data_IF_940356046934
#
_entry.id   IF_940356046934
#
_cell.length_a   1.000
_cell.length_b   1.000
_cell.length_c   1.000
_cell.angle_alpha   90.00
_cell.angle_beta   90.00
_cell.angle_gamma   90.00
#
_symmetry.space_group_name_H-M   'P 1'
#
loop_
_entity.id
_entity.type
_entity.pdbx_description
1 polymer ?
#
# COMPACT_ATOMS: atom_id res chain seq x y z
N UNK A 1 9.47 -12.10 -11.49
CA UNK A 1 10.80 -11.26 -12.29
C UNK A 1 11.31 -9.90 -11.44
N UNK A 2 12.03 -9.45 -11.50
CA UNK A 2 12.93 -8.71 -10.46
C UNK A 2 13.10 -6.98 -11.49
N UNK A 3 12.88 -6.42 -10.47
CA UNK A 3 13.30 -4.83 -11.38
C UNK A 3 13.82 -4.13 -10.31
N UNK A 4 14.63 -2.80 -10.60
CA UNK A 4 14.98 -2.17 -9.99
C UNK A 4 14.13 -0.24 -9.95
N UNK A 5 14.28 -0.36 -8.48
CA UNK A 5 13.54 1.20 -8.15
C UNK A 5 13.13 1.92 -9.40
N UNK A 6 13.87 2.45 -9.91
CA UNK A 6 13.57 3.54 -11.15
C UNK A 6 12.72 2.60 -11.96
N UNK A 7 12.23 1.81 -12.03
CA UNK A 7 11.74 0.53 -13.14
C UNK A 7 10.26 0.61 -12.26
N UNK A 8 10.04 0.14 -10.78
CA UNK A 8 9.53 0.07 -10.00
C UNK A 8 8.69 1.30 -10.02
N UNK A 9 9.20 2.47 -9.73
CA UNK A 9 8.35 3.84 -9.66
C UNK A 9 7.72 4.35 -11.27
N UNK A 10 8.61 3.73 -12.04
CA UNK A 10 8.06 3.97 -13.41
C UNK A 10 6.74 2.96 -13.52
N UNK A 11 6.82 1.87 -13.12
CA UNK A 11 4.86 1.39 -13.39
C UNK A 11 4.18 1.33 -12.34
N UNK A 12 4.33 2.13 -11.55
CA UNK A 12 3.33 2.37 -10.69
C UNK A 12 3.24 4.05 -10.32
N UNK A 13 3.70 4.72 -11.09
CA UNK A 13 3.41 5.81 -11.13
C UNK A 13 3.94 6.94 -10.19
N UNK A 14 4.74 6.25 -9.46
CA UNK A 14 5.48 6.52 -8.10
C UNK A 14 6.79 7.40 -8.59
N UNK A 15 7.26 7.88 -7.25
CA UNK A 15 8.61 8.79 -7.66
C UNK A 15 9.37 7.87 -6.81
N UNK A 16 10.88 7.60 -7.24
CA UNK A 16 11.98 6.69 -6.21
C UNK A 16 12.03 6.73 -5.13
N UNK A 17 12.01 7.93 -4.68
CA UNK A 17 11.55 8.31 -3.29
C UNK A 17 10.31 8.37 -2.38
N UNK A 18 9.53 7.87 -3.17
CA UNK A 18 7.89 7.84 -2.73
C UNK A 18 8.60 6.26 -2.36
N UNK A 19 8.63 5.60 -3.11
CA UNK A 19 9.42 4.04 -3.05
C UNK A 19 9.90 3.70 -1.77
N UNK A 20 11.15 3.97 -1.58
CA UNK A 20 12.09 4.28 -0.27
C UNK A 20 11.41 5.01 1.17
N UNK A 21 10.56 6.02 0.57
CA UNK A 21 9.66 6.31 1.66
C UNK A 21 8.82 5.52 2.62
N UNK A 22 8.12 4.63 2.03
CA UNK A 22 7.20 3.59 1.93
C UNK A 22 7.94 2.31 2.68
N UNK A 23 9.14 1.81 2.04
CA UNK A 23 10.23 0.76 2.53
C UNK A 23 10.12 1.11 3.87
N UNK A 24 10.93 2.84 4.09
CA UNK A 24 11.46 2.96 5.49
C UNK A 24 10.34 3.13 6.49
N UNK A 25 9.19 2.86 6.02
CA UNK A 25 7.91 3.23 6.82
C UNK A 25 7.44 1.56 7.32
N UNK A 26 8.12 0.77 6.67
CA UNK A 26 7.37 -0.68 6.71
C UNK A 26 6.18 -1.27 6.08
N UNK A 27 5.61 0.23 5.47
CA UNK A 27 4.49 -0.67 4.26
C UNK A 27 5.27 -1.06 3.21
N UNK A 28 6.33 -1.13 2.49
CA UNK A 28 6.72 -2.32 1.39
C UNK A 28 7.28 -3.70 1.92
N UNK A 29 7.62 -4.75 1.79
CA UNK A 29 8.42 -5.78 2.33
C UNK A 29 9.59 -5.34 1.58
N UNK A 30 10.77 -5.55 2.62
CA UNK A 30 11.77 -5.00 2.30
C UNK A 30 12.37 -6.15 1.00
N UNK A 31 12.96 -5.16 0.10
CA UNK A 31 13.35 -6.00 -1.33
C UNK A 31 14.84 -6.83 -1.10
N UNK A 32 14.73 -7.92 -2.01
CA UNK A 32 16.21 -8.55 -2.48
C UNK A 32 16.81 -7.97 -2.94
N UNK A 33 18.46 -8.14 -2.01
CA UNK A 33 19.78 -7.74 -2.64
C UNK A 33 20.48 -8.40 -3.64
N UNK A 34 20.76 -8.30 -4.65
CA UNK A 34 21.75 -8.57 -6.29
C UNK A 34 22.55 -8.98 -5.11
N UNK A 35 23.53 -9.56 -6.09
CA UNK A 35 25.00 -9.69 -5.83
C UNK A 35 26.31 -8.21 -5.59
N UNK A 36 25.46 -7.53 -6.64
CA UNK A 36 26.04 -6.56 -6.55
C UNK A 36 25.55 -5.53 -5.12
N UNK A 37 24.50 -5.83 -4.82
CA UNK A 37 24.02 -4.67 -3.58
C UNK A 37 22.97 -3.85 -3.97
N UNK A 38 22.56 -4.08 -5.23
CA UNK A 38 21.25 -3.12 -5.80
C UNK A 38 19.69 -3.79 -5.10
N UNK A 39 18.94 -2.86 -4.58
CA UNK A 39 17.54 -3.40 -4.12
C UNK A 39 16.85 -3.75 -5.48
N UNK A 40 16.32 -4.86 -5.52
CA UNK A 40 15.54 -5.57 -6.53
C UNK A 40 14.29 -5.90 -6.18
N UNK A 41 13.08 -5.45 -6.55
CA UNK A 41 11.86 -5.37 -6.04
C UNK A 41 10.98 -6.62 -7.67
N UNK A 42 9.98 -6.34 -6.81
CA UNK A 42 9.30 -7.69 -7.80
C UNK A 42 7.58 -7.08 -7.92
N UNK A 43 6.83 -8.47 -8.33
CA UNK A 43 5.44 -7.77 -8.27
C UNK A 43 4.69 -7.45 -7.33
N UNK A 44 4.74 -8.48 -6.51
CA UNK A 44 4.14 -8.31 -5.29
C UNK A 44 4.91 -6.33 -4.45
N UNK A 45 5.86 -6.29 -5.00
CA UNK A 45 5.83 -4.54 -4.65
C UNK A 45 4.74 -3.62 -5.53
N UNK A 46 5.18 -3.98 -6.63
CA UNK A 46 4.15 -2.95 -7.46
C UNK A 46 2.59 -3.40 -6.89
N UNK A 47 2.54 -4.20 -6.92
CA UNK A 47 0.64 -4.72 -6.72
C UNK A 47 0.63 -4.17 -4.88
N UNK A 48 1.38 -3.60 -3.87
CA UNK A 48 1.07 -3.29 -2.72
C UNK A 48 0.68 -1.83 -2.85
N UNK A 49 2.21 -1.25 -4.21
CA UNK A 49 2.06 0.26 -3.99
C UNK A 49 0.44 0.47 -4.59
N UNK A 50 0.65 0.14 -5.81
CA UNK A 50 -1.05 0.31 -6.78
C UNK A 50 -2.14 0.36 -5.06
N UNK A 51 -2.34 -0.39 -4.60
CA UNK A 51 -2.88 -0.42 -3.07
C UNK A 51 -3.08 0.44 -2.36
N UNK A 52 -1.58 0.66 -2.22
CA UNK A 52 -1.47 2.15 -1.56
C UNK A 52 -1.71 3.76 -1.98
N UNK A 53 -1.18 3.53 -2.97
CA UNK A 53 -2.03 4.99 -3.33
C UNK A 53 -3.26 4.43 -4.12
N UNK A 54 -3.75 3.86 -4.49
CA UNK A 54 -5.54 3.48 -4.37
C UNK A 54 -6.37 4.19 -2.83
N UNK A 55 -6.02 3.58 -1.70
CA UNK A 55 -6.36 4.24 -0.60
C UNK A 55 -6.01 5.88 -0.55
N UNK A 56 -4.61 6.28 -0.60
CA UNK A 56 -4.01 7.67 -0.35
C UNK A 56 -5.58 8.56 -1.43
N UNK A 57 -5.73 7.88 -2.61
CA UNK A 57 -6.19 8.70 -3.24
C UNK A 57 -7.72 8.73 -2.83
N UNK A 58 -8.49 7.75 -2.28
CA UNK A 58 -9.45 8.04 -1.80
C UNK A 58 -9.64 8.70 -0.21
N UNK A 59 -8.56 9.31 0.33
CA UNK A 59 -8.38 10.47 1.52
C UNK A 59 -8.15 9.42 2.59
N UNK A 60 -7.59 8.08 2.45
CA UNK A 60 -6.72 7.40 3.96
C UNK A 60 -5.68 8.04 4.36
N UNK A 61 -5.92 7.77 5.50
CA UNK A 61 -4.52 8.33 5.93
C UNK A 61 -3.27 7.44 6.08
N UNK A 62 -2.24 8.06 6.46
CA UNK A 62 -0.40 6.72 6.45
C UNK A 62 -0.95 5.74 7.06
N UNK A 63 -1.30 5.95 8.49
CA UNK A 63 -1.75 5.56 8.92
C UNK A 63 -3.10 4.08 9.46
N UNK A 64 -3.76 4.92 8.70
CA UNK A 64 -4.91 3.77 7.99
C UNK A 64 -4.87 2.72 7.12
N UNK A 65 -3.53 3.04 6.38
CA UNK A 65 -2.85 2.44 5.65
C UNK A 65 -2.46 1.63 6.37
N UNK A 66 -1.36 1.92 6.87
CA UNK A 66 -0.39 1.05 7.92
C UNK A 66 -1.04 -0.08 8.49
N UNK A 67 -2.14 0.23 9.53
CA UNK A 67 -3.28 -0.31 9.90
C UNK A 67 -3.89 -1.52 8.90
N UNK A 68 -4.39 -1.25 7.53
CA UNK A 68 -5.17 -1.93 7.09
C UNK A 68 -3.79 -2.86 6.49
N UNK A 69 -2.58 -2.48 6.19
CA UNK A 69 -1.73 -3.54 5.94
C UNK A 69 -1.50 -4.67 6.80
N UNK A 70 -1.23 -4.06 7.93
CA UNK A 70 -0.88 -4.58 8.98
C UNK A 70 -2.19 -6.20 8.96
N UNK A 71 -3.22 -5.82 8.92
CA UNK A 71 -4.09 -7.05 8.89
C UNK A 71 -3.88 -7.68 7.73
N UNK A 72 -3.88 -7.40 6.89
CA UNK A 72 -3.76 -8.41 5.43
C UNK A 72 -2.71 -9.11 5.56
N UNK A 73 -1.48 -8.06 6.37
CA UNK A 73 -0.13 -9.51 6.28
C UNK A 73 -0.37 -10.31 7.38
N UNK A 74 -1.21 -10.00 8.39
CA UNK A 74 -1.42 -11.20 9.38
C UNK A 74 -3.10 -11.23 9.57
N UNK A 75 -3.31 -11.77 8.82
CA UNK A 75 -5.04 -12.57 8.75
C UNK A 75 -5.25 -13.38 10.04
N UNK A 76 -4.58 -13.94 10.94
CA UNK A 76 -5.01 -14.82 12.11
C UNK A 76 -5.14 -13.57 13.06
N UNK A 77 -4.83 -12.61 13.43
CA UNK A 77 -4.99 -11.21 14.31
C UNK A 77 -6.39 -11.10 14.22
N UNK A 78 -7.35 -11.45 13.74
CA UNK A 78 -8.84 -11.54 12.91
C UNK A 78 -9.66 -11.82 14.39
N UNK A 79 -9.77 -10.65 15.43
CA UNK A 79 -10.75 -10.54 16.69
C UNK A 79 -11.27 -9.86 16.57
N UNK A 80 -12.75 -9.43 17.20
CA UNK A 80 -13.72 -9.10 16.78
C UNK A 80 -13.63 -7.53 16.62
N UNK A 81 -12.36 -7.45 17.20
CA UNK A 81 -12.30 -5.45 17.13
C UNK A 81 -11.62 -5.33 16.10
N UNK A 82 -11.14 -6.35 15.72
CA UNK A 82 -9.76 -6.14 14.46
C UNK A 82 -10.92 -6.09 13.54
N UNK A 83 -11.86 -6.73 13.26
CA UNK A 83 -12.81 -6.68 12.25
C UNK A 83 -13.73 -5.47 12.16
N UNK A 84 -14.25 -4.87 13.24
CA UNK A 84 -14.74 -4.08 13.44
C UNK A 84 -14.00 -2.41 12.86
N UNK A 85 -13.44 -2.77 13.36
CA UNK A 85 -11.79 -1.67 12.79
C UNK A 85 -11.99 -1.43 11.26
N UNK A 86 -11.94 -2.77 10.44
CA UNK A 86 -11.39 -3.32 9.01
C UNK A 86 -12.78 -2.93 8.31
N UNK A 87 -13.99 -3.69 8.88
CA UNK A 87 -15.51 -2.56 8.20
C UNK A 87 -15.49 -1.24 8.15
N UNK A 88 -15.14 -0.26 9.78
CA UNK A 88 -15.10 1.16 9.26
C UNK A 88 -14.63 1.29 8.40
N UNK A 89 -13.38 1.19 8.10
CA UNK A 89 -12.42 1.52 7.08
C UNK A 89 -13.31 1.47 5.50
N UNK A 90 -13.48 0.14 5.09
CA UNK A 90 -14.05 -0.09 4.05
C UNK A 90 -15.63 0.52 3.84
N UNK A 91 -16.32 1.15 5.03
CA UNK A 91 -17.33 1.97 5.06
C UNK A 91 -16.94 3.22 4.77
N UNK A 92 -16.16 3.84 4.98
CA UNK A 92 -15.43 5.26 4.78
C UNK A 92 -15.02 5.05 3.32
N UNK A 93 -14.40 4.70 3.14
CA UNK A 93 -14.29 4.32 1.64
C UNK A 93 -15.15 4.41 0.80
N UNK A 94 -16.03 3.71 1.17
CA UNK A 94 -17.28 3.67 0.07
C UNK A 94 -18.03 4.78 -0.12
N UNK A 95 -18.17 5.34 1.39
CA UNK A 95 -18.82 6.35 1.40
C UNK A 95 -18.34 8.04 0.42
N UNK A 96 -16.68 7.31 0.61
CA UNK A 96 -16.11 8.52 -0.65
C UNK A 96 -16.26 8.40 -1.66
N UNK A 97 -16.37 7.11 -1.89
CA UNK A 97 -16.67 6.98 -3.60
C UNK A 97 -18.43 7.52 -4.18
N UNK A 98 -18.97 7.46 -3.00
CA UNK A 98 -20.23 8.10 -3.88
C UNK A 98 -20.39 9.62 -3.57
N UNK A 99 -19.73 9.92 -2.54
CA UNK A 99 -19.54 11.45 -2.74
C UNK A 99 -18.85 12.25 -3.94
N UNK A 100 -17.62 11.56 -4.22
CA UNK A 100 -17.24 11.90 -5.28
C UNK A 100 -17.40 11.81 -6.94
N UNK A 101 -18.54 10.48 -7.17
CA UNK A 101 -20.05 9.88 -7.53
C UNK A 101 -20.97 11.26 -8.40
N UNK A 102 -21.79 11.98 -6.97
CA UNK A 102 -22.47 12.75 -6.83
C UNK A 102 -21.79 14.47 -7.24
N UNK A 103 -20.84 14.52 -7.74
CA UNK A 103 -20.03 15.50 -7.95
C UNK A 103 -19.45 15.63 -9.75
N UNK A 104 -20.09 15.01 -10.24
CA UNK A 104 -20.18 14.42 -11.58
C UNK A 104 -20.95 15.16 -12.24
#
# INVERSE_FOLDING_TARGET
>A
MQMRIGELAKLTGCQSETVRFYEQKGLLPPPVRSQANYRLYDASHAERLHFIRRCRSLGMSLNEVETLLGYQDQPERSCSGVNALVDHQLSEIDRQILELSKLR
#
